data_IF_992646843856
#
_entry.id   IF_992646843856
#
_cell.length_a   1.000
_cell.length_b   1.000
_cell.length_c   1.000
_cell.angle_alpha   90.00
_cell.angle_beta   90.00
_cell.angle_gamma   90.00
#
_symmetry.space_group_name_H-M   'P 1'
#
loop_
_entity.id
_entity.type
_entity.pdbx_description
1 polymer ?
#
# COMPACT_ATOMS: atom_id res chain seq x y z
N UNK A 1 -34.40 3.57 -15.34
CA UNK A 1 -33.14 3.36 -14.79
C UNK A 1 -32.02 2.62 -15.23
N UNK A 2 -31.29 3.52 -16.24
CA UNK A 2 -30.26 2.73 -17.07
C UNK A 2 -29.45 2.45 -16.13
N UNK A 3 -28.88 0.63 -15.94
CA UNK A 3 -27.74 0.31 -15.52
C UNK A 3 -26.72 0.87 -16.66
N UNK A 4 -25.71 1.81 -15.60
CA UNK A 4 -24.25 1.99 -16.06
C UNK A 4 -23.70 0.70 -16.05
N UNK A 5 -23.47 0.33 -17.59
CA UNK A 5 -22.65 -1.21 -17.60
C UNK A 5 -21.46 -0.67 -17.12
N UNK A 6 -20.97 -1.08 -16.31
CA UNK A 6 -19.64 -1.01 -15.68
C UNK A 6 -18.60 -1.49 -16.73
N UNK A 7 -17.15 -0.63 -16.81
CA UNK A 7 -16.41 -1.00 -18.11
C UNK A 7 -15.97 -2.42 -17.46
N UNK A 8 -15.95 -3.68 -17.89
CA UNK A 8 -15.00 -4.59 -17.44
C UNK A 8 -13.51 -4.23 -18.05
N UNK A 9 -12.96 -3.13 -18.46
CA UNK A 9 -11.97 -3.28 -19.06
C UNK A 9 -10.52 -2.75 -17.79
N UNK A 10 -9.41 -3.72 -18.04
CA UNK A 10 -8.64 -2.91 -16.86
C UNK A 10 -7.88 -1.93 -17.39
N UNK A 11 -7.36 -0.74 -16.68
CA UNK A 11 -7.30 0.10 -17.23
C UNK A 11 -5.65 0.08 -16.22
N UNK A 12 -4.41 0.91 -17.00
CA UNK A 12 -3.23 0.73 -16.31
C UNK A 12 -3.50 2.02 -14.95
N UNK A 13 -2.86 1.88 -13.67
CA UNK A 13 -3.02 2.24 -12.63
C UNK A 13 -0.95 2.84 -12.63
N UNK A 14 -1.34 4.18 -12.02
CA UNK A 14 0.24 4.56 -12.15
C UNK A 14 0.03 5.56 -10.35
N UNK A 15 1.14 5.68 -9.00
CA UNK A 15 1.11 6.11 -7.84
C UNK A 15 1.23 7.18 -8.42
N UNK A 16 0.58 8.54 -7.80
CA UNK A 16 1.46 9.66 -8.14
C UNK A 16 0.98 10.96 -7.11
N UNK A 17 1.32 10.57 -6.14
CA UNK A 17 0.61 11.09 -4.56
C UNK A 17 1.38 12.75 -4.80
N UNK A 18 -0.05 13.65 -4.71
CA UNK A 18 0.55 14.92 -4.81
C UNK A 18 1.49 15.54 -3.57
N UNK A 19 2.06 16.68 -3.86
CA UNK A 19 2.89 17.70 -3.54
C UNK A 19 2.13 17.85 -2.06
N UNK A 20 1.63 18.14 -1.81
CA UNK A 20 0.24 18.69 -0.85
C UNK A 20 -0.35 17.77 -0.13
N UNK A 21 -0.21 16.41 -0.86
CA UNK A 21 -0.15 15.28 0.01
C UNK A 21 0.70 14.81 0.98
N UNK A 22 1.85 15.22 0.72
CA UNK A 22 3.45 15.08 1.16
C UNK A 22 3.54 15.97 2.27
N UNK A 23 3.03 17.56 1.78
CA UNK A 23 3.57 18.13 2.69
C UNK A 23 2.08 18.16 4.17
N UNK A 24 1.27 17.47 3.73
CA UNK A 24 0.34 17.41 4.50
C UNK A 24 0.44 15.93 5.99
N UNK A 25 1.54 15.24 5.02
CA UNK A 25 1.92 14.60 5.90
C UNK A 25 2.94 14.76 6.87
N UNK A 26 4.12 15.52 6.19
CA UNK A 26 5.14 16.01 6.56
C UNK A 26 4.92 17.00 8.02
N UNK A 27 3.75 17.90 7.86
CA UNK A 27 3.33 18.89 8.87
C UNK A 27 2.20 17.75 10.32
N UNK A 28 1.65 16.62 9.76
CA UNK A 28 1.31 16.08 10.45
C UNK A 28 2.51 14.84 11.39
N UNK A 29 3.18 14.73 11.02
CA UNK A 29 4.39 14.59 11.65
C UNK A 29 5.05 14.95 12.58
N UNK A 30 5.45 16.30 12.27
CA UNK A 30 5.58 17.68 12.75
C UNK A 30 5.42 18.06 13.94
N UNK A 31 3.71 17.52 14.16
CA UNK A 31 3.00 17.37 15.05
C UNK A 31 2.60 16.37 16.02
N UNK A 32 3.10 15.05 15.59
CA UNK A 32 2.63 13.39 16.31
C UNK A 32 3.23 14.03 17.58
N UNK A 33 2.40 13.44 18.75
CA UNK A 33 2.41 13.56 20.21
C UNK A 33 2.48 11.48 20.25
N UNK A 34 3.84 11.16 20.80
CA UNK A 34 3.41 9.46 20.95
C UNK A 34 3.04 9.55 22.56
N UNK A 35 2.15 8.01 22.53
CA UNK A 35 1.79 8.37 23.81
C UNK A 35 3.53 7.28 25.16
N UNK A 36 2.84 7.73 26.34
CA UNK A 36 3.38 7.57 27.11
C UNK A 36 4.24 5.80 27.38
N UNK A 37 5.02 5.33 27.81
CA UNK A 37 5.24 3.96 28.03
C UNK A 37 4.75 3.41 29.35
N UNK A 38 4.66 2.34 28.98
CA UNK A 38 4.45 1.42 30.71
C UNK A 38 6.07 1.08 30.91
N UNK A 39 6.46 1.09 32.14
CA UNK A 39 7.58 0.80 32.71
C UNK A 39 8.24 -0.46 32.77
N UNK A 40 9.03 -0.55 32.57
CA UNK A 40 9.79 -2.30 32.08
C UNK A 40 8.56 -3.29 31.27
N UNK A 41 7.40 -2.64 30.74
CA UNK A 41 6.56 -3.42 29.88
C UNK A 41 7.22 -4.34 28.35
N UNK A 42 8.66 -3.62 27.91
CA UNK A 42 9.18 -3.89 26.62
C UNK A 42 8.48 -4.33 25.55
N UNK A 43 8.01 -5.62 25.59
CA UNK A 43 7.51 -6.17 24.23
C UNK A 43 5.95 -6.56 24.91
N UNK A 44 6.12 -6.69 25.60
CA UNK A 44 4.64 -7.62 26.15
C UNK A 44 3.37 -7.10 26.10
N UNK A 45 3.09 -5.86 25.62
CA UNK A 45 2.10 -4.74 25.31
C UNK A 45 1.97 -4.34 24.06
N UNK A 46 2.93 -4.71 23.07
CA UNK A 46 2.87 -4.10 21.89
C UNK A 46 4.79 -3.37 21.71
N UNK A 47 4.31 -2.60 20.52
CA UNK A 47 6.16 -2.32 19.69
C UNK A 47 6.66 -1.47 21.03
N UNK A 48 8.04 -1.15 21.75
CA UNK A 48 8.47 -0.39 22.68
C UNK A 48 8.37 1.04 21.99
N UNK A 49 8.37 1.95 23.24
CA UNK A 49 8.29 3.07 22.64
C UNK A 49 9.74 3.58 21.72
N UNK A 50 10.75 3.43 22.47
CA UNK A 50 12.00 3.50 21.83
C UNK A 50 12.10 3.33 20.15
N UNK A 51 11.29 1.84 19.81
CA UNK A 51 11.79 1.76 18.39
C UNK A 51 10.60 2.56 17.83
N UNK A 52 9.88 2.84 17.85
CA UNK A 52 8.72 3.28 17.55
C UNK A 52 9.19 5.04 17.36
N UNK A 53 9.38 5.34 17.85
CA UNK A 53 10.72 7.15 17.89
C UNK A 53 11.65 7.01 16.94
N UNK A 54 11.90 6.21 16.67
CA UNK A 54 12.86 5.89 15.86
C UNK A 54 12.45 5.88 14.47
N UNK A 55 11.40 4.78 14.64
CA UNK A 55 10.93 5.01 13.04
C UNK A 55 10.49 6.24 12.59
N UNK A 56 9.34 7.18 13.70
CA UNK A 56 8.85 8.07 13.39
C UNK A 56 10.26 9.45 12.95
N UNK A 57 11.27 9.19 13.70
CA UNK A 57 12.47 10.17 13.11
C UNK A 57 12.70 9.65 11.98
N UNK A 58 13.14 8.57 11.12
CA UNK A 58 13.37 8.33 10.08
C UNK A 58 11.93 8.61 9.14
N UNK A 59 11.24 8.43 10.03
CA UNK A 59 10.14 8.87 8.75
C UNK A 59 9.57 10.44 8.50
N UNK A 60 10.46 11.40 9.08
CA UNK A 60 10.37 12.77 9.37
C UNK A 60 11.61 12.42 8.60
N UNK A 61 12.90 12.58 8.84
CA UNK A 61 13.91 13.04 8.32
C UNK A 61 14.63 12.22 7.19
N UNK A 62 14.29 10.84 6.63
CA UNK A 62 15.18 10.29 6.46
C UNK A 62 14.12 9.24 5.49
N UNK A 63 13.13 9.56 5.14
CA UNK A 63 12.35 9.16 4.54
C UNK A 63 11.72 9.26 2.87
N UNK A 64 12.44 8.64 1.74
CA UNK A 64 12.11 9.88 0.58
C UNK A 64 10.72 9.05 -0.52
N UNK A 65 9.42 9.97 -0.26
CA UNK A 65 8.76 8.74 -0.75
C UNK A 65 8.81 8.84 -2.45
N UNK A 66 9.15 9.90 -3.27
CA UNK A 66 9.79 9.96 -4.41
C UNK A 66 9.87 8.91 -5.44
N UNK A 67 11.57 8.41 -4.21
CA UNK A 67 12.13 7.24 -4.55
C UNK A 67 11.69 5.86 -4.54
N UNK A 68 10.18 5.71 -3.62
CA UNK A 68 9.76 4.51 -3.35
C UNK A 68 8.74 4.21 -4.56
N UNK A 69 7.91 5.14 -4.68
CA UNK A 69 6.75 5.67 -5.39
C UNK A 69 7.26 5.59 -7.00
N UNK A 70 8.57 6.06 -7.13
CA UNK A 70 9.39 5.68 -8.71
C UNK A 70 9.51 3.72 -9.10
N UNK A 71 9.74 3.59 -7.55
CA UNK A 71 10.59 2.15 -7.76
C UNK A 71 8.93 0.97 -7.69
N UNK A 72 8.19 1.73 -6.96
CA UNK A 72 6.86 0.83 -6.82
C UNK A 72 5.78 1.05 -8.53
N UNK A 73 6.68 2.30 -8.82
CA UNK A 73 5.56 2.38 -10.54
C UNK A 73 6.82 1.48 -11.80
N UNK A 74 8.19 1.09 -11.55
CA UNK A 74 8.24 0.69 -11.90
C UNK A 74 8.70 -1.21 -12.20
N UNK A 75 9.09 -0.99 -11.08
CA UNK A 75 8.53 -2.65 -10.49
C UNK A 75 7.17 -3.40 -10.76
N UNK A 76 6.13 -2.73 -10.09
CA UNK A 76 4.71 -3.64 -10.15
C UNK A 76 3.88 -3.04 -11.40
N UNK A 77 3.20 -3.87 -12.38
CA UNK A 77 2.53 -3.62 -13.35
C UNK A 77 1.12 -3.53 -12.44
N UNK A 78 0.39 -2.02 -12.14
CA UNK A 78 -0.68 -1.85 -11.96
C UNK A 78 -1.62 -1.42 -12.20
N UNK A 79 -3.21 -1.72 -11.99
CA UNK A 79 -4.14 -1.47 -12.56
C UNK A 79 -5.39 -1.03 -12.29
N UNK A 80 -6.77 -0.63 -12.81
CA UNK A 80 -7.56 -0.73 -11.81
C UNK A 80 -8.91 -1.11 -12.62
N UNK A 81 -9.90 -1.45 -12.13
CA UNK A 81 -11.20 -2.45 -13.00
C UNK A 81 -12.16 -2.25 -12.03
N UNK A 82 -13.20 -1.96 -12.90
CA UNK A 82 -14.76 -1.44 -12.12
C UNK A 82 -15.61 -2.85 -11.98
N UNK A 83 -16.06 -3.32 -10.88
CA UNK A 83 -16.17 -4.86 -10.73
C UNK A 83 -17.61 -4.69 -10.11
N UNK A 84 -18.84 -4.89 -10.61
CA UNK A 84 -20.12 -5.16 -10.11
C UNK A 84 -20.10 -6.55 -8.70
N UNK A 85 -20.65 -5.68 -8.05
CA UNK A 85 -20.48 -6.39 -6.26
C UNK A 85 -22.58 -6.39 -6.40
N UNK A 86 -22.60 -7.66 -5.93
CA UNK A 86 -24.48 -7.61 -6.16
C UNK A 86 -24.20 -7.16 -4.86
N UNK A 87 -25.64 -6.73 -4.25
CA UNK A 87 -26.08 -5.89 -3.07
C UNK A 87 -25.08 -4.44 -2.82
N UNK A 88 -23.92 -4.39 -3.58
CA UNK A 88 -22.97 -3.43 -3.08
C UNK A 88 -22.60 -2.16 -4.51
N UNK A 89 -23.31 -2.14 -5.44
CA UNK A 89 -22.75 -1.79 -6.65
C UNK A 89 -21.55 -1.94 -7.69
N UNK A 90 -21.14 -0.96 -8.09
CA UNK A 90 -19.88 -0.82 -8.50
C UNK A 90 -18.52 -0.36 -7.84
N UNK A 91 -17.87 -1.19 -7.51
CA UNK A 91 -16.62 -1.15 -6.86
C UNK A 91 -15.60 -1.12 -8.11
N UNK A 92 -14.64 0.43 -7.93
CA UNK A 92 -13.19 0.76 -8.13
C UNK A 92 -11.91 -0.09 -7.65
N UNK A 93 -11.23 -1.63 -8.00
CA UNK A 93 -10.41 -2.43 -7.40
C UNK A 93 -9.00 -1.90 -8.16
N UNK A 94 -8.23 -1.56 -7.38
CA UNK A 94 -6.77 -1.67 -7.70
C UNK A 94 -6.04 -3.18 -7.31
N UNK A 95 -4.81 -3.20 -8.11
CA UNK A 95 -4.38 -4.57 -8.25
C UNK A 95 -3.37 -4.08 -8.96
N UNK A 96 -2.02 -5.01 -8.51
CA UNK A 96 -1.07 -5.73 -9.30
C UNK A 96 -1.34 -7.02 -9.68
N UNK A 97 -1.00 -6.97 -11.30
CA UNK A 97 -1.21 -8.80 -12.01
C UNK A 97 0.77 -8.31 -12.66
N UNK A 98 1.05 -9.10 -12.21
CA UNK A 98 2.53 -9.47 -12.75
C UNK A 98 2.46 -11.21 -13.40
N UNK A 99 2.32 -11.09 -14.77
CA UNK A 99 2.52 -12.08 -15.55
C UNK A 99 3.44 -12.94 -15.31
N UNK A 100 3.84 -14.48 -14.76
CA UNK A 100 5.09 -15.42 -15.46
C UNK A 100 5.44 -15.40 -16.51
N UNK A 101 6.35 -15.33 -16.72
CA UNK A 101 7.55 -15.65 -17.50
C UNK A 101 7.28 -17.58 -18.15
N UNK A 102 7.19 -18.21 -16.70
CA UNK A 102 7.28 -19.68 -17.24
C UNK A 102 6.08 -20.05 -17.88
N UNK A 103 5.82 -21.25 -18.79
CA UNK A 103 4.58 -21.64 -19.46
C UNK A 103 4.22 -22.61 -18.70
N UNK A 104 2.70 -22.69 -18.52
CA UNK A 104 2.01 -23.45 -17.52
C UNK A 104 2.19 -22.84 -16.22
N UNK A 105 2.49 -21.49 -15.44
CA UNK A 105 2.53 -20.98 -14.23
C UNK A 105 1.36 -21.07 -13.61
N UNK A 106 1.20 -21.58 -12.58
CA UNK A 106 0.04 -21.66 -11.91
C UNK A 106 -0.25 -20.67 -11.13
N UNK A 107 -1.93 -19.56 -11.42
CA UNK A 107 -2.22 -18.66 -11.13
C UNK A 107 -2.25 -18.47 -9.64
N UNK A 108 -1.78 -17.43 -8.98
CA UNK A 108 -1.73 -17.11 -7.67
C UNK A 108 -2.52 -16.00 -7.70
N UNK A 109 -3.83 -16.07 -6.71
CA UNK A 109 -4.45 -14.99 -6.18
C UNK A 109 -4.05 -14.42 -4.82
N UNK A 110 -3.76 -13.42 -4.68
CA UNK A 110 -3.29 -12.90 -3.43
C UNK A 110 -3.93 -11.97 -2.42
N UNK A 111 -5.24 -11.76 -1.70
CA UNK A 111 -6.38 -10.85 -1.09
C UNK A 111 -5.66 -11.05 0.42
N UNK A 112 -4.84 -9.43 0.18
CA UNK A 112 -4.34 -9.07 1.87
C UNK A 112 -5.54 -8.59 2.50
N UNK A 113 -4.91 -8.66 3.96
CA UNK A 113 -5.86 -7.72 5.09
C UNK A 113 -5.42 -6.27 5.03
N UNK A 114 -5.85 -5.26 6.55
CA UNK A 114 -5.89 -4.01 6.20
C UNK A 114 -4.49 -3.50 6.39
N UNK A 115 -3.75 -4.79 6.73
CA UNK A 115 -2.22 -4.10 7.41
C UNK A 115 -1.13 -4.60 6.46
N UNK A 116 -1.65 -5.16 5.13
CA UNK A 116 -0.49 -5.68 4.33
C UNK A 116 -0.09 -4.95 3.10
N UNK A 117 0.45 -4.38 3.04
CA UNK A 117 1.20 -3.26 2.25
C UNK A 117 1.53 -3.91 0.47
N UNK A 118 1.48 -3.23 -0.65
CA UNK A 118 2.39 -3.54 -1.65
C UNK A 118 3.88 -4.30 -1.35
N UNK A 119 4.42 -3.22 -0.87
CA UNK A 119 5.95 -3.41 -0.58
C UNK A 119 6.06 -4.94 0.02
N UNK A 120 5.47 -5.83 0.87
CA UNK A 120 5.53 -7.02 1.23
C UNK A 120 5.21 -7.62 0.19
N UNK A 121 4.06 -7.17 -0.76
CA UNK A 121 3.75 -8.20 -1.73
C UNK A 121 4.92 -8.35 -3.09
N UNK A 122 5.49 -7.45 -3.14
CA UNK A 122 6.91 -7.24 -4.11
C UNK A 122 8.18 -8.16 -3.38
N UNK A 123 8.25 -8.22 -2.23
CA UNK A 123 9.14 -9.03 -2.14
C UNK A 123 8.86 -10.61 -2.29
N UNK A 124 7.49 -11.00 -2.20
CA UNK A 124 7.03 -12.54 -2.69
C UNK A 124 6.51 -12.71 -3.50
N UNK A 125 6.81 -11.15 -4.74
CA UNK A 125 6.01 -11.67 -6.00
C UNK A 125 7.71 -12.21 -7.11
N UNK A 126 9.29 -11.83 -5.95
CA UNK A 126 10.04 -12.01 -6.55
C UNK A 126 10.88 -13.13 -6.55
N UNK A 127 10.09 -14.12 -5.59
CA UNK A 127 10.63 -15.14 -4.98
C UNK A 127 10.14 -16.94 -6.13
N UNK A 128 9.42 -16.44 -6.98
CA UNK A 128 8.73 -17.79 -7.86
C UNK A 128 8.81 -17.10 -9.05
#
# INVERSE_FOLDING_TARGET
>A
MSAQTASDSEVNFRIDVSEEQISTLQKKLALTNLPDEIEDAGWDYGAPLADIRRLVSRWKEGYDWRKYEAQLNDELPQFTRDIAVEGHGTLNVHYVHKKSEVVDAIPLLFVHGCELNLFWMHNLLIVY
#
